data_IF_235435737153
#
_entry.id   IF_235435737153
#
_cell.length_a   1.000
_cell.length_b   1.000
_cell.length_c   1.000
_cell.angle_alpha   90.00
_cell.angle_beta   90.00
_cell.angle_gamma   90.00
#
_symmetry.space_group_name_H-M   'P 1'
#
loop_
_entity.id
_entity.type
_entity.pdbx_description
1 polymer ?
#
# COMPACT_ATOMS: atom_id res chain seq x y z
N UNK A 1 -4.68 15.47 -16.84
CA UNK A 1 -3.53 14.77 -16.99
C UNK A 1 -2.23 14.80 -16.20
N UNK A 2 -2.27 16.43 -15.57
CA UNK A 2 -1.06 16.48 -14.65
C UNK A 2 -1.06 15.68 -13.33
N UNK A 3 -1.88 14.97 -12.75
CA UNK A 3 -2.32 14.19 -11.79
C UNK A 3 -1.79 12.96 -12.20
N UNK A 4 -0.78 12.44 -13.26
CA UNK A 4 -0.18 11.15 -13.51
C UNK A 4 0.93 11.76 -14.16
N UNK A 5 1.33 12.81 -14.03
CA UNK A 5 2.73 13.44 -14.09
C UNK A 5 3.61 13.57 -12.87
N UNK A 6 2.54 13.37 -11.57
CA UNK A 6 3.45 13.47 -10.10
C UNK A 6 4.84 12.97 -10.18
N UNK A 7 4.64 11.72 -10.45
CA UNK A 7 5.84 11.03 -10.31
C UNK A 7 7.28 11.69 -10.53
N UNK A 8 6.99 12.14 -11.65
CA UNK A 8 7.97 13.21 -11.93
C UNK A 8 8.93 14.05 -11.32
N UNK A 9 8.29 14.95 -10.22
CA UNK A 9 8.65 15.39 -8.72
C UNK A 9 9.44 13.67 -7.79
N UNK A 10 9.76 12.98 -7.99
CA UNK A 10 10.10 12.21 -7.42
C UNK A 10 11.66 11.37 -8.37
N UNK A 11 12.40 11.02 -7.34
CA UNK A 11 13.72 10.84 -7.51
C UNK A 11 13.75 9.28 -8.90
N UNK A 12 14.44 9.35 -10.17
CA UNK A 12 14.33 8.22 -11.19
C UNK A 12 14.24 7.01 -10.90
N UNK A 13 14.75 6.85 -9.75
CA UNK A 13 14.59 5.24 -9.19
C UNK A 13 13.43 4.94 -8.57
N UNK A 14 12.74 5.99 -8.35
CA UNK A 14 11.42 5.75 -7.85
C UNK A 14 10.20 5.57 -8.73
N UNK A 15 10.37 5.81 -10.04
CA UNK A 15 9.45 5.95 -11.04
C UNK A 15 8.63 4.67 -11.34
N UNK A 16 9.86 3.41 -11.51
CA UNK A 16 9.37 2.48 -12.17
C UNK A 16 8.44 1.80 -10.54
N UNK A 17 8.76 2.05 -9.15
CA UNK A 17 7.75 1.63 -8.27
C UNK A 17 6.11 2.31 -8.53
N UNK A 18 6.27 3.53 -8.41
CA UNK A 18 5.68 4.68 -8.49
C UNK A 18 4.00 4.43 -9.71
N UNK A 19 4.18 4.21 -10.48
CA UNK A 19 4.08 3.92 -11.98
C UNK A 19 3.15 2.87 -11.79
N UNK A 20 3.41 1.69 -10.95
CA UNK A 20 2.86 0.17 -10.51
C UNK A 20 2.03 0.24 -9.38
N UNK A 21 0.75 -0.45 -9.48
CA UNK A 21 0.02 -0.91 -8.49
C UNK A 21 0.26 -1.81 -7.60
N UNK A 22 1.36 -2.72 -7.96
CA UNK A 22 2.08 -3.69 -7.45
C UNK A 22 1.48 -3.83 -5.88
N UNK A 23 2.21 -2.80 -5.52
CA UNK A 23 1.89 -2.74 -4.00
C UNK A 23 0.62 -3.11 -3.07
N UNK A 24 -0.22 -2.03 -3.97
CA UNK A 24 -1.81 -2.03 -3.17
C UNK A 24 -2.16 -3.20 -3.45
N UNK A 25 -2.03 -3.77 -4.98
CA UNK A 25 -2.44 -5.37 -5.65
C UNK A 25 -2.56 -6.05 -4.81
N UNK A 26 -1.07 -6.28 -4.03
CA UNK A 26 -0.90 -7.30 -3.37
C UNK A 26 -1.54 -7.39 -1.71
N UNK A 27 -1.33 -6.22 -1.65
CA UNK A 27 -2.08 -5.75 -0.10
C UNK A 27 -3.94 -6.00 -0.22
N UNK A 28 -4.40 -5.72 -0.97
CA UNK A 28 -5.89 -6.07 -1.42
C UNK A 28 -5.55 -7.40 -1.85
N UNK A 29 -5.27 -8.30 -2.66
CA UNK A 29 -4.92 -9.73 -2.50
C UNK A 29 -4.93 -10.59 -1.35
N UNK A 30 -4.11 -10.15 -0.33
CA UNK A 30 -4.47 -10.36 1.24
C UNK A 30 -5.69 -10.56 1.75
N UNK A 31 -6.31 -9.44 1.65
CA UNK A 31 -7.94 -8.83 2.12
C UNK A 31 -8.60 -10.17 1.20
N UNK A 32 -8.58 -10.06 0.28
CA UNK A 32 -9.74 -10.79 -0.50
C UNK A 32 -8.91 -12.28 -0.22
N UNK A 33 -7.78 -12.70 -0.14
CA UNK A 33 -7.46 -14.29 0.43
C UNK A 33 -8.14 -14.98 1.86
N UNK A 34 -8.33 -13.48 2.84
CA UNK A 34 -9.22 -14.02 4.07
C UNK A 34 -10.39 -14.03 4.23
N UNK A 35 -10.75 -12.72 3.32
CA UNK A 35 -12.71 -13.10 3.45
C UNK A 35 -13.00 -14.56 2.21
N UNK A 36 -11.98 -14.79 1.47
CA UNK A 36 -12.35 -16.00 0.29
C UNK A 36 -13.18 -17.39 1.44
N UNK A 37 -13.36 -17.47 2.60
CA UNK A 37 -13.69 -18.15 3.22
C UNK A 37 -14.83 -17.87 3.89
N UNK A 38 -15.44 -16.98 3.64
CA UNK A 38 -16.41 -16.31 4.55
C UNK A 38 -17.34 -15.55 3.28
N UNK A 39 -18.63 -16.57 3.58
CA UNK A 39 -19.72 -16.34 2.17
C UNK A 39 -20.52 -15.28 3.21
N UNK A 40 -20.75 -14.72 4.69
CA UNK A 40 -20.72 -13.56 4.75
C UNK A 40 -20.60 -12.78 5.84
N UNK A 41 -20.78 -11.53 6.06
CA UNK A 41 -20.13 -10.61 7.21
C UNK A 41 -21.83 -10.19 8.14
N UNK A 42 -21.93 -11.14 9.45
CA UNK A 42 -22.79 -10.74 10.40
C UNK A 42 -23.18 -9.07 10.84
N UNK A 43 -21.48 -8.37 10.60
CA UNK A 43 -21.53 -7.01 10.84
C UNK A 43 -20.59 -6.48 10.35
N UNK A 44 -20.38 -4.84 9.94
CA UNK A 44 -19.66 -4.61 9.56
C UNK A 44 -18.84 -4.14 9.87
N UNK A 45 -18.29 -4.26 11.60
CA UNK A 45 -17.14 -4.14 12.14
C UNK A 45 -16.38 -5.25 12.05
N UNK A 46 -17.01 -6.63 12.05
CA UNK A 46 -15.81 -7.85 11.64
C UNK A 46 -15.38 -7.63 10.61
N UNK A 47 -15.56 -7.38 9.29
CA UNK A 47 -15.48 -6.45 7.88
C UNK A 47 -14.06 -5.76 8.11
N UNK A 48 -14.18 -4.65 9.07
CA UNK A 48 -13.43 -4.07 9.49
C UNK A 48 -11.66 -3.81 10.18
N UNK A 49 -12.58 -5.35 11.07
CA UNK A 49 -11.27 -5.81 12.06
C UNK A 49 -10.32 -7.01 11.16
N UNK A 50 -10.88 -7.18 9.83
CA UNK A 50 -10.12 -8.07 9.28
C UNK A 50 -9.43 -7.61 8.34
N UNK A 51 -9.69 -6.15 7.39
CA UNK A 51 -9.03 -5.10 6.91
C UNK A 51 -8.13 -4.67 7.51
N UNK A 52 -8.39 -3.92 8.73
CA UNK A 52 -7.00 -3.33 9.33
C UNK A 52 -6.84 -4.12 9.74
N UNK A 53 -6.65 -5.46 10.54
CA UNK A 53 -5.70 -6.55 10.91
C UNK A 53 -4.34 -6.55 9.56
N UNK A 54 -5.33 -6.80 8.63
CA UNK A 54 -4.02 -7.11 7.52
C UNK A 54 -3.22 -5.68 6.94
N UNK A 55 -3.95 -4.67 7.04
CA UNK A 55 -3.29 -3.81 6.61
C UNK A 55 -2.77 -3.26 8.02
N UNK A 56 -2.55 -3.88 9.05
CA UNK A 56 -1.49 -3.51 10.20
C UNK A 56 -0.63 -4.24 10.18
N UNK A 57 -0.97 -5.84 9.70
CA UNK A 57 0.58 -6.57 9.68
C UNK A 57 1.13 -6.19 8.63
N UNK A 58 0.73 -5.60 7.58
CA UNK A 58 1.75 -5.24 6.31
C UNK A 58 2.70 -3.82 6.49
N UNK A 59 1.95 -2.93 7.33
CA UNK A 59 2.53 -1.58 7.64
C UNK A 59 3.67 -2.18 8.55
N UNK A 60 3.26 -2.97 9.34
CA UNK A 60 4.23 -3.90 10.83
C UNK A 60 5.35 -4.61 9.91
N UNK A 61 5.41 -4.63 8.35
CA UNK A 61 6.34 -5.98 8.17
C UNK A 61 7.41 -4.47 6.89
N UNK A 62 6.78 -3.23 6.87
CA UNK A 62 7.25 -2.46 5.75
C UNK A 62 8.03 -1.52 6.45
N UNK A 63 7.84 -1.74 7.89
CA UNK A 63 8.33 -0.57 9.04
C UNK A 63 10.01 -1.26 9.37
N UNK A 64 9.45 -3.13 9.52
CA UNK A 64 10.59 -3.54 9.54
C UNK A 64 11.80 -3.68 8.42
N UNK A 65 11.31 -3.63 7.76
CA UNK A 65 12.28 -4.06 6.12
C UNK A 65 11.42 -2.61 4.99
N UNK A 66 12.27 -1.26 5.41
CA UNK A 66 11.73 0.07 4.56
C UNK A 66 12.38 -0.18 3.43
N UNK A 67 11.95 0.33 2.45
CA UNK A 67 12.70 0.05 0.75
C UNK A 67 13.36 1.05 0.61
N UNK A 68 14.68 0.78 0.70
CA UNK A 68 16.25 1.82 0.75
C UNK A 68 15.87 2.65 -0.36
N UNK A 69 15.23 2.67 -1.27
CA UNK A 69 15.02 3.83 -2.25
C UNK A 69 13.88 4.94 -1.45
N UNK A 70 12.90 4.94 -0.46
CA UNK A 70 12.64 5.78 0.08
C UNK A 70 12.90 6.19 1.12
N UNK A 71 14.30 5.35 1.75
CA UNK A 71 15.14 6.30 3.07
C UNK A 71 16.11 7.60 2.09
N UNK A 72 16.52 6.68 0.99
CA UNK A 72 17.21 7.65 0.41
C UNK A 72 17.41 9.17 -0.08
N UNK A 73 15.98 9.04 -0.13
CA UNK A 73 15.35 10.27 -0.90
C UNK A 73 14.02 10.64 -0.48
N UNK A 74 14.21 12.39 0.45
CA UNK A 74 13.14 13.53 0.69
C UNK A 74 12.45 13.52 -0.57
N UNK A 75 11.81 12.89 -1.38
CA UNK A 75 10.49 13.47 -2.44
C UNK A 75 10.38 15.35 -1.05
N UNK A 76 10.23 15.96 -1.94
CA UNK A 76 10.32 17.60 -1.39
C UNK A 76 8.48 17.65 -1.14
N UNK A 77 8.72 18.00 0.14
CA UNK A 77 7.40 18.22 0.73
C UNK A 77 7.29 19.81 -0.18
N UNK A 78 6.25 19.60 -1.20
CA UNK A 78 5.65 21.00 -1.88
C UNK A 78 4.83 21.52 -0.76
N UNK A 79 4.92 22.86 -0.28
CA UNK A 79 4.31 23.86 0.51
C UNK A 79 3.13 23.63 0.05
#
# INVERSE_FOLDING_TARGET
LEELLYFYDCPVEMWKKIRTTNVIERSFREVRRRIRTISTFTNVSSCDRIIYGVINYMNSKWEEKPLRELLKTKCAKKS
#
